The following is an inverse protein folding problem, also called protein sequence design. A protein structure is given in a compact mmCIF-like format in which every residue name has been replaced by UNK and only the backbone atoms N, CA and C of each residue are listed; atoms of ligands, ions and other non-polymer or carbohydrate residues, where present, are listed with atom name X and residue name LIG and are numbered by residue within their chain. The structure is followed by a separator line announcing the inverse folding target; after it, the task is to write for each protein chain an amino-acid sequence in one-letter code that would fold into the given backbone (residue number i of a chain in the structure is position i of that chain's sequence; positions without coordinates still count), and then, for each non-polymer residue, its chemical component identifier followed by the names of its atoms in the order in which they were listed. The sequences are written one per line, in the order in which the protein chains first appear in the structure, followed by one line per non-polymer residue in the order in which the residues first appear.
data_IF_244532073352
#
_entry.id   IF_244532073352
#
_cell.length_a   1.000
_cell.length_b   1.000
_cell.length_c   1.000
_cell.angle_alpha   90.00
_cell.angle_beta   90.00
_cell.angle_gamma   90.00
#
_symmetry.space_group_name_H-M   'P 1'
#
loop_
_entity.id
_entity.type
_entity.pdbx_description
1 polymer ?
#
# COMPACT_ATOMS: atom_id res chain seq x y z
N UNK A 1 5.58 18.81 -2.28
CA UNK A 1 4.63 18.88 -1.25
C UNK A 1 3.42 18.84 -1.41
N UNK A 2 2.79 17.71 -1.31
CA UNK A 2 1.58 17.71 -2.25
C UNK A 2 0.79 16.95 -0.50
N UNK A 3 -0.43 17.81 0.01
CA UNK A 3 -1.40 18.00 0.62
C UNK A 3 -2.71 17.82 0.20
N UNK A 4 -3.53 17.10 0.43
CA UNK A 4 -4.79 16.69 0.21
C UNK A 4 -5.31 16.36 1.01
N UNK A 5 -6.86 16.87 0.89
CA UNK A 5 -7.97 16.95 1.70
C UNK A 5 -8.38 15.83 2.44
N UNK A 6 -7.96 14.44 2.21
CA UNK A 6 -8.51 13.50 2.04
C UNK A 6 -7.35 12.62 1.78
N UNK A 7 -6.85 11.34 2.91
CA UNK A 7 -5.93 10.43 2.63
C UNK A 7 -6.00 9.83 0.78
N UNK A 8 -7.15 9.60 0.57
CA UNK A 8 -7.81 9.08 -0.62
C UNK A 8 -7.00 10.20 -2.09
N UNK A 9 -7.32 11.44 -1.74
CA UNK A 9 -6.47 12.20 -2.59
C UNK A 9 -5.07 12.50 -2.55
N UNK A 10 -4.28 11.51 -1.70
CA UNK A 10 -3.02 12.20 -1.69
C UNK A 10 -2.37 10.06 -1.78
N UNK A 11 -3.32 9.53 -1.95
CA UNK A 11 -2.56 7.94 -2.28
C UNK A 11 -3.14 7.63 -3.30
N UNK A 12 -4.34 8.70 -4.51
CA UNK A 12 -4.67 8.66 -5.58
C UNK A 12 -3.44 9.39 -6.65
N UNK A 13 -2.33 10.45 -5.51
CA UNK A 13 -1.09 10.78 -6.86
C UNK A 13 0.21 9.38 -6.87
N UNK A 14 -0.26 8.37 -6.06
CA UNK A 14 0.82 7.52 -5.86
C UNK A 14 0.13 6.48 -6.88
N UNK A 15 -1.19 6.16 -6.55
CA UNK A 15 -1.31 4.95 -7.99
C UNK A 15 -1.76 5.62 -8.72
N UNK A 16 -2.04 7.07 -9.76
CA UNK A 16 -1.32 7.36 -11.18
C UNK A 16 0.20 7.34 -11.47
N UNK A 17 0.80 7.27 -10.54
CA UNK A 17 2.28 7.42 -10.81
C UNK A 17 2.93 6.19 -11.10
N UNK A 18 2.30 5.00 -10.50
CA UNK A 18 2.82 3.74 -10.98
C UNK A 18 2.79 3.17 -12.65
N UNK A 19 3.93 1.82 -12.90
CA UNK A 19 3.23 1.32 -13.94
C UNK A 19 1.99 0.61 -14.42
N UNK A 20 1.52 0.60 -15.27
CA UNK A 20 0.71 -0.33 -15.52
C UNK A 20 0.94 -1.94 -15.62
N UNK A 21 -0.04 -2.79 -15.19
CA UNK A 21 0.47 -3.99 -14.20
C UNK A 21 1.05 -4.19 -12.82
N UNK A 22 1.16 -3.43 -12.21
CA UNK A 22 2.11 -3.40 -11.20
C UNK A 22 0.89 -3.82 -9.73
N UNK A 23 1.83 -4.77 -9.29
CA UNK A 23 1.20 -5.34 -8.35
C UNK A 23 1.32 -4.73 -6.51
N UNK A 24 0.28 -4.09 -6.46
CA UNK A 24 0.39 -3.24 -4.81
C UNK A 24 -0.20 -4.14 -3.74
N UNK A 25 0.76 -4.34 -3.24
CA UNK A 25 0.36 -5.45 -1.27
C UNK A 25 -0.34 -3.97 -0.39
N UNK A 26 -1.26 -5.05 -0.23
CA UNK A 26 -1.83 -4.13 1.04
C UNK A 26 -2.73 -5.37 2.42
N UNK A 27 -2.70 -4.43 3.14
CA UNK A 27 -3.11 -5.55 4.59
C UNK A 27 -4.69 -5.73 4.13
N UNK A 28 -5.26 -7.01 4.72
CA UNK A 28 -6.21 -7.33 4.83
C UNK A 28 -7.13 -6.52 5.79
N UNK A 29 -8.96 -6.05 5.86
CA UNK A 29 -9.32 -5.23 6.67
C UNK A 29 -8.55 -3.37 6.80
N UNK A 30 -7.82 -2.93 5.44
CA UNK A 30 -7.24 -1.69 5.04
C UNK A 30 -8.39 -0.43 4.74
N UNK A 31 -8.36 0.17 5.34
CA UNK A 31 -9.13 1.12 5.06
C UNK A 31 -9.21 1.39 3.30
N UNK A 32 -10.53 0.91 3.02
CA UNK A 32 -11.06 1.65 1.53
C UNK A 32 -10.09 3.15 1.49
N UNK A 33 -10.11 3.98 1.85
CA UNK A 33 -9.32 5.18 1.53
C UNK A 33 -8.44 5.04 1.27
N UNK A 34 -7.26 3.87 1.33
CA UNK A 34 -6.51 3.32 1.03
C UNK A 34 -6.11 2.69 -0.61
N UNK A 35 -7.37 1.81 -0.19
CA UNK A 35 -6.98 0.64 -1.41
C UNK A 35 -8.24 1.50 -2.48
N UNK A 36 -8.67 1.76 -2.35
CA UNK A 36 -9.60 2.36 -3.50
C UNK A 36 -9.51 3.00 -4.73
N UNK A 37 -8.09 3.89 -4.47
CA UNK A 37 -7.46 4.57 -5.38
C UNK A 37 -6.72 3.37 -6.37
N UNK A 38 -6.04 2.53 -5.83
CA UNK A 38 -5.28 1.27 -6.52
C UNK A 38 -6.54 0.70 -7.29
N UNK A 39 -7.54 0.23 -6.67
CA UNK A 39 -8.80 -0.72 -7.21
C UNK A 39 -9.35 0.18 -8.04
N UNK A 40 -9.29 1.40 -8.44
CA UNK A 40 -9.87 2.41 -9.51
C UNK A 40 -8.76 2.20 -10.70
N UNK A 41 -7.53 1.83 -10.28
CA UNK A 41 -6.77 1.83 -11.42
C UNK A 41 -7.18 0.17 -12.00
N UNK A 42 -7.24 -0.97 -11.50
CA UNK A 42 -7.61 -2.30 -12.30
C UNK A 42 -7.95 -2.27 -13.92
N UNK A 43 -7.84 -1.02 -14.21
CA UNK A 43 -8.20 -1.59 -15.89
C UNK A 43 -7.28 -1.02 -16.72
N UNK A 44 -5.93 -0.38 -15.81
CA UNK A 44 -4.62 -0.56 -16.33
C UNK A 44 -3.50 -1.35 -15.58
N UNK A 45 -4.71 -2.87 -15.55
CA UNK A 45 -3.89 -3.75 -15.26
C UNK A 45 -3.57 -4.17 -13.92
N UNK A 46 -3.78 -3.51 -12.85
CA UNK A 46 -2.93 -3.07 -11.36
C UNK A 46 -3.38 -3.95 -10.72
N UNK A 47 -2.63 -4.52 -10.36
CA UNK A 47 -3.24 -6.17 -9.43
C UNK A 47 -3.13 -5.95 -7.97
N UNK A 48 -4.38 -5.83 -6.90
CA UNK A 48 -4.29 -5.61 -5.58
C UNK A 48 -3.70 -7.06 -4.65
N UNK A 49 -2.81 -7.29 -3.78
CA UNK A 49 -2.61 -8.40 -3.34
C UNK A 49 -2.89 -8.00 -1.65
N UNK A 50 -3.61 -8.54 -0.99
CA UNK A 50 -3.95 -8.71 0.22
C UNK A 50 -3.75 -9.80 1.00
N UNK A 51 -2.81 -9.19 2.27
CA UNK A 51 -2.00 -10.17 2.99
C UNK A 51 -2.71 -9.76 4.48
N UNK A 52 -2.03 -11.14 5.42
CA UNK A 52 -2.30 -10.25 6.73
C UNK A 52 -1.65 -9.44 7.45
N UNK A 53 -1.62 -8.74 8.05
CA UNK A 53 -0.74 -7.57 8.81
C UNK A 53 0.65 -7.67 9.02
N UNK A 54 0.83 -8.39 9.70
CA UNK A 54 2.12 -9.44 10.32
C UNK A 54 3.29 -10.01 9.26
N UNK A 55 2.50 -10.30 8.00
CA UNK A 55 3.18 -11.50 6.74
C UNK A 55 3.34 -10.22 5.91
N UNK A 56 3.01 -9.00 5.87
CA UNK A 56 3.73 -7.71 4.74
C UNK A 56 4.96 -7.39 5.05
N UNK A 57 5.66 -7.61 6.24
CA UNK A 57 7.17 -7.32 5.50
C UNK A 57 8.10 -8.12 5.25
N UNK A 58 7.30 -9.81 5.02
CA UNK A 58 7.86 -10.75 4.50
C UNK A 58 7.48 -11.15 3.14
N UNK A 59 6.79 -9.95 2.52
CA UNK A 59 5.92 -9.99 1.17
C UNK A 59 6.11 -9.20 0.54
N UNK A 60 6.93 -7.92 1.06
CA UNK A 60 7.50 -6.80 0.04
C UNK A 60 8.26 -6.93 -1.15
N UNK A 61 9.19 -7.36 -1.54
CA UNK A 61 9.52 -8.03 -2.12
C UNK A 61 8.81 -8.77 -3.75
N UNK A 62 7.78 -9.23 -2.99
CA UNK A 62 6.64 -9.64 -4.21
C UNK A 62 5.52 -8.68 -4.80
N UNK A 63 5.96 -7.35 -4.67
CA UNK A 63 4.98 -6.04 -5.04
C UNK A 63 5.74 -4.91 -5.10
N UNK A 64 5.31 -4.10 -6.70
CA UNK A 64 6.10 -3.26 -6.85
C UNK A 64 5.87 -2.08 -6.02
N UNK A 65 3.94 -2.06 -5.14
CA UNK A 65 4.41 -0.77 -4.28
C UNK A 65 3.66 -1.82 -2.87
N UNK A 66 3.86 -0.99 -1.72
CA UNK A 66 3.29 -1.17 -0.58
C UNK A 66 2.09 0.03 -0.32
N UNK A 67 0.92 -0.19 -0.02
CA UNK A 67 0.11 1.07 0.75
C UNK A 67 -0.87 0.09 2.03
N UNK A 68 -0.42 0.18 3.26
CA UNK A 68 -0.63 0.07 4.51
C UNK A 68 -0.79 1.43 4.83
N UNK A 69 -2.05 1.53 5.76
CA UNK A 69 -2.45 2.69 7.05
C UNK A 69 -0.88 2.26 8.37
N UNK A 70 -0.37 3.03 8.74
CA UNK A 70 0.62 2.79 10.18
C UNK A 70 0.07 2.44 10.90
N UNK A 71 -1.51 2.73 11.65
CA UNK A 71 -2.04 2.86 12.45
C UNK A 71 -3.32 1.85 11.93
N UNK A 72 -4.03 0.80 12.74
CA UNK A 72 -5.26 0.39 12.11
C UNK A 72 -5.98 0.73 12.07
N UNK A 73 -7.07 1.74 11.64
CA UNK A 73 -8.12 2.20 12.51
C UNK A 73 -9.15 1.50 12.88
N UNK A 74 -8.82 -0.06 12.59
CA UNK A 74 -10.20 -1.21 12.69
C UNK A 74 -9.75 -1.21 14.44
N UNK A 75 -9.19 -1.58 14.78
CA UNK A 75 -8.17 -2.33 15.79
C UNK A 75 -7.15 -1.61 16.83
N UNK A 76 -6.51 -0.26 16.22
CA UNK A 76 -5.34 0.21 16.59
C UNK A 76 -4.00 -0.24 16.51
N UNK A 77 -4.00 -1.34 15.87
CA UNK A 77 -2.84 -2.21 15.65
C UNK A 77 -1.98 -1.22 14.86
N UNK A 78 -0.90 -2.09 14.98
CA UNK A 78 0.59 -0.76 14.15
C UNK A 78 1.26 -2.01 13.15
N UNK A 79 1.48 -1.29 12.25
CA UNK A 79 2.64 -2.02 11.36
C UNK A 79 3.74 -2.55 11.88
N UNK A 80 4.57 -2.53 11.78
CA UNK A 80 6.01 -2.97 12.24
C UNK A 80 7.11 -1.85 11.00
N UNK A 81 6.81 -1.32 11.33
CA UNK A 81 7.16 0.06 10.86
C UNK A 81 8.65 0.14 10.34
N UNK A 82 9.17 0.06 11.37
CA UNK A 82 10.80 -0.31 11.27
C UNK A 82 11.14 -1.57 10.33
N UNK A 83 11.09 -3.02 10.70
CA UNK A 83 10.97 -3.82 9.41
C UNK A 83 9.85 -3.86 8.22
N UNK A 84 9.07 -3.14 8.08
CA UNK A 84 8.39 -3.05 6.74
C UNK A 84 9.27 -1.56 5.95
N UNK A 85 10.06 -0.68 6.75
CA UNK A 85 11.08 0.10 5.93
C UNK A 85 13.03 -0.77 5.84
N UNK A 86 12.72 -1.45 6.64
CA UNK A 86 14.03 -2.01 6.18
C UNK A 86 14.00 -3.12 5.23
N UNK A 87 12.83 -3.48 4.68
CA UNK A 87 12.88 -4.81 3.71
C UNK A 87 12.41 -4.28 2.64
N UNK A 88 11.71 -3.03 2.83
CA UNK A 88 11.02 -2.05 0.87
C UNK A 88 12.55 -1.09 1.21
N UNK A 89 13.78 -0.82 1.80
CA UNK A 89 14.98 -0.16 1.92
C UNK A 89 15.66 -1.31 1.13
N UNK A 90 15.81 -2.84 1.37
CA UNK A 90 16.75 -3.85 0.41
C UNK A 90 15.86 -3.96 -0.51
N UNK A 91 14.87 -4.26 -0.93
CA UNK A 91 13.87 -4.69 -2.05
C UNK A 91 13.97 -3.71 -2.92
N UNK A 92 14.05 -2.00 -3.16
CA UNK A 92 13.75 -0.99 -3.94
C UNK A 92 12.26 -0.63 -4.17
N UNK A 93 11.37 -1.11 -2.69
CA UNK A 93 9.89 -1.34 -3.22
C UNK A 93 9.65 0.39 -2.57
N UNK A 94 9.02 1.18 -3.28
CA UNK A 94 8.61 2.44 -2.71
C UNK A 94 7.19 2.72 -1.55
#
# INVERSE_FOLDING_TARGET
MAIGATVSQLVSLVATGIPDGSRVLVAKNEFTSVTFPFAAQQHRGIKLIEVDLDDLPSRVDSADVVAVSVVQSADGSQVDFDALRENSGAAGVP
#
